data_IF_347892176686
#
_entry.id   IF_347892176686
#
_cell.length_a   1.000
_cell.length_b   1.000
_cell.length_c   1.000
_cell.angle_alpha   90.00
_cell.angle_beta   90.00
_cell.angle_gamma   90.00
#
_symmetry.space_group_name_H-M   'P 1'
#
loop_
_entity.id
_entity.type
_entity.pdbx_description
1 polymer ?
#
# COMPACT_ATOMS: atom_id res chain seq x y z
N UNK A 1 25.49 -18.88 33.72
CA UNK A 1 25.00 -17.41 33.09
C UNK A 1 24.42 -18.19 31.28
N UNK A 2 23.21 -17.93 31.39
CA UNK A 2 22.32 -18.55 29.94
C UNK A 2 21.98 -17.50 28.85
N UNK A 3 22.74 -17.11 27.99
CA UNK A 3 21.84 -16.92 27.06
C UNK A 3 21.89 -17.83 25.42
N UNK A 4 20.23 -18.54 24.92
CA UNK A 4 20.48 -18.99 24.13
C UNK A 4 20.01 -18.34 22.97
N UNK A 5 21.05 -19.16 21.97
CA UNK A 5 20.82 -18.34 20.74
C UNK A 5 18.81 -18.13 20.00
N UNK A 6 18.95 -17.07 19.71
CA UNK A 6 17.18 -16.43 18.95
C UNK A 6 17.44 -17.09 17.46
N UNK A 7 16.82 -18.36 17.65
CA UNK A 7 16.03 -18.42 16.05
C UNK A 7 14.68 -18.49 16.20
N UNK A 8 14.45 -16.90 16.17
CA UNK A 8 13.36 -16.47 15.74
C UNK A 8 13.33 -16.15 13.88
N UNK A 9 12.31 -17.27 13.42
CA UNK A 9 11.65 -17.54 11.97
C UNK A 9 10.95 -16.17 12.56
N UNK A 10 10.43 -15.02 12.33
CA UNK A 10 9.34 -13.95 12.15
C UNK A 10 9.00 -13.61 11.26
N UNK A 11 7.83 -14.24 11.14
CA UNK A 11 6.59 -14.14 10.29
C UNK A 11 6.27 -12.60 10.15
N UNK A 12 6.95 -11.48 9.54
CA UNK A 12 6.94 -9.98 9.92
C UNK A 12 6.61 -9.55 8.55
N UNK A 13 5.84 -9.96 7.79
CA UNK A 13 5.21 -8.88 6.90
C UNK A 13 3.92 -8.59 6.90
N UNK A 14 2.83 -9.58 7.56
CA UNK A 14 1.89 -9.77 7.91
C UNK A 14 0.76 -8.07 8.52
N UNK A 15 1.73 -7.50 8.99
CA UNK A 15 0.91 -6.46 10.00
C UNK A 15 1.53 -4.79 9.72
N UNK A 16 2.95 -5.01 9.60
CA UNK A 16 3.25 -3.54 9.58
C UNK A 16 2.34 -2.76 8.24
N UNK A 17 2.19 -1.25 8.43
CA UNK A 17 1.44 -0.13 7.44
C UNK A 17 2.18 0.12 6.36
N UNK A 18 1.97 -0.37 5.06
CA UNK A 18 2.39 -0.30 3.98
C UNK A 18 1.94 0.76 3.02
N UNK A 19 0.86 1.95 3.35
CA UNK A 19 0.59 2.41 2.62
C UNK A 19 0.49 3.82 3.91
N UNK A 20 0.25 5.14 3.62
CA UNK A 20 -0.40 6.54 4.23
C UNK A 20 -1.49 5.92 5.13
N UNK A 21 -2.57 5.46 4.68
CA UNK A 21 -3.82 5.41 5.31
C UNK A 21 -3.84 3.88 6.09
N UNK A 22 -2.68 3.22 5.78
CA UNK A 22 -2.61 2.35 7.19
C UNK A 22 -2.45 0.91 6.61
N UNK A 23 -2.82 0.59 5.15
CA UNK A 23 -3.21 -0.58 4.69
C UNK A 23 -2.06 -1.31 4.38
N UNK A 24 -1.70 -3.29 4.82
CA UNK A 24 -0.80 -3.71 4.99
C UNK A 24 -0.82 -3.92 3.28
N UNK A 25 0.34 -4.40 3.10
CA UNK A 25 0.56 -4.93 1.30
C UNK A 25 -0.49 -5.57 0.67
N UNK A 26 -0.54 -6.91 1.62
CA UNK A 26 -1.64 -7.84 1.22
C UNK A 26 -3.17 -7.36 0.90
N UNK A 27 -3.16 -6.25 1.61
CA UNK A 27 -4.73 -5.44 1.18
C UNK A 27 -4.56 -5.13 -0.15
N UNK A 28 -3.03 -4.00 -0.38
CA UNK A 28 -3.11 -3.11 -1.13
C UNK A 28 -2.76 -4.23 -2.54
N UNK A 29 -2.52 -5.35 -2.68
CA UNK A 29 -1.86 -5.97 -3.92
C UNK A 29 -3.42 -7.00 -3.99
N UNK A 30 -4.39 -6.94 -3.33
CA UNK A 30 -5.91 -7.49 -3.25
C UNK A 30 -6.40 -6.61 -4.07
N UNK A 31 -6.83 -5.28 -3.40
CA UNK A 31 -7.38 -4.10 -3.95
C UNK A 31 -6.53 -3.60 -5.49
N UNK A 32 -5.24 -3.71 -5.66
CA UNK A 32 -4.98 -3.67 -7.27
C UNK A 32 -5.07 -4.89 -8.04
N UNK A 33 -5.50 -5.96 -7.69
CA UNK A 33 -5.70 -7.16 -8.46
C UNK A 33 -7.69 -6.89 -8.63
N UNK A 34 -8.20 -6.46 -7.95
CA UNK A 34 -9.47 -6.33 -7.96
C UNK A 34 -9.63 -5.32 -9.05
N UNK A 35 -9.11 -4.13 -8.89
CA UNK A 35 -8.82 -3.25 -9.78
C UNK A 35 -8.63 -3.32 -11.44
N UNK A 36 -7.48 -4.37 -11.43
CA UNK A 36 -6.87 -4.69 -13.07
C UNK A 36 -8.31 -5.54 -13.68
N UNK A 37 -9.46 -5.95 -13.29
CA UNK A 37 -10.61 -6.99 -13.59
C UNK A 37 -11.63 -5.75 -13.52
N UNK A 38 -11.43 -3.92 -13.83
CA UNK A 38 -12.50 -3.24 -14.27
C UNK A 38 -11.98 -2.84 -15.51
N UNK A 39 -12.65 -2.25 -16.69
CA UNK A 39 -12.50 -1.71 -17.78
C UNK A 39 -12.58 0.23 -17.09
N UNK A 40 -12.06 0.47 -18.10
CA UNK A 40 -12.37 2.26 -17.94
C UNK A 40 -13.10 3.03 -18.83
N UNK A 41 -14.05 4.16 -18.62
CA UNK A 41 -14.39 4.45 -17.13
C UNK A 41 -14.59 2.86 -15.93
N UNK A 42 -14.87 2.85 -14.77
CA UNK A 42 -15.27 1.89 -13.82
C UNK A 42 -16.91 2.54 -14.21
N UNK A 43 -17.51 1.01 -13.44
CA UNK A 43 -19.17 1.29 -13.49
C UNK A 43 -19.58 1.67 -12.22
N UNK A 44 -20.45 2.00 -12.24
CA UNK A 44 -21.37 2.98 -11.02
C UNK A 44 -21.46 2.18 -9.78
N UNK A 45 -21.30 0.75 -9.93
CA UNK A 45 -21.24 -0.01 -8.65
C UNK A 45 -19.79 -0.85 -8.09
N UNK A 46 -18.78 0.12 -8.81
CA UNK A 46 -17.33 -0.52 -8.37
C UNK A 46 -16.84 -0.69 -6.90
N UNK A 47 -17.19 0.67 -6.18
CA UNK A 47 -16.69 0.49 -4.96
C UNK A 47 -17.47 -0.46 -3.64
N UNK A 48 -18.95 -1.14 -4.36
CA UNK A 48 -19.63 -2.25 -3.68
C UNK A 48 -18.85 -3.33 -4.23
N UNK A 49 -18.63 -3.36 -5.51
CA UNK A 49 -17.97 -5.02 -6.08
C UNK A 49 -16.22 -4.83 -5.15
N UNK A 50 -16.20 -4.03 -4.84
CA UNK A 50 -14.81 -3.92 -3.84
C UNK A 50 -14.80 -4.23 -2.90
N UNK A 51 -15.70 -3.56 -2.32
CA UNK A 51 -16.14 -3.71 -1.02
C UNK A 51 -16.99 -5.32 -0.29
N UNK A 52 -17.09 -6.14 -1.93
CA UNK A 52 -17.60 -7.82 -1.35
C UNK A 52 -16.74 -8.11 -1.31
N UNK A 53 -15.82 -7.99 -2.18
CA UNK A 53 -14.66 -8.75 -2.27
C UNK A 53 -13.64 -8.68 -1.46
N UNK A 54 -13.67 -7.52 -0.70
CA UNK A 54 -12.81 -7.14 0.67
C UNK A 54 -14.09 -6.78 1.91
N UNK A 55 -14.58 -7.68 2.55
CA UNK A 55 -15.24 -7.49 2.88
C UNK A 55 -14.76 -6.80 4.97
N UNK A 56 -13.59 -6.92 4.93
CA UNK A 56 -12.61 -6.41 6.11
C UNK A 56 -12.34 -4.86 6.04
N UNK A 57 -12.52 -4.22 4.77
CA UNK A 57 -12.46 -2.83 4.78
C UNK A 57 -13.99 -1.89 4.44
N UNK A 58 -13.96 -1.09 5.51
CA UNK A 58 -15.30 -0.10 5.12
C UNK A 58 -15.04 -0.01 3.70
N UNK A 59 -16.37 0.98 2.98
CA UNK A 59 -16.58 1.42 2.02
C UNK A 59 -15.76 2.74 2.01
N UNK A 60 -15.97 3.30 2.71
CA UNK A 60 -15.29 4.87 2.94
C UNK A 60 -13.48 4.42 3.08
N UNK A 61 -13.29 3.62 3.52
CA UNK A 61 -11.89 3.27 3.72
C UNK A 61 -11.19 2.68 2.13
N UNK A 62 -12.39 2.30 1.25
CA UNK A 62 -11.66 1.67 -0.27
C UNK A 62 -12.02 2.83 -1.40
N UNK A 63 -12.82 3.48 -0.95
CA UNK A 63 -12.97 5.13 -1.51
C UNK A 63 -11.50 6.15 -0.97
N UNK A 64 -11.19 6.37 0.01
CA UNK A 64 -10.18 7.22 0.12
C UNK A 64 -8.95 6.56 -0.26
N UNK A 65 -8.57 5.18 -0.45
CA UNK A 65 -7.56 4.61 -0.54
C UNK A 65 -7.84 4.77 -2.30
N UNK A 66 -8.88 4.77 -2.83
CA UNK A 66 -8.40 4.82 -4.24
C UNK A 66 -8.36 5.96 -4.88
N UNK A 67 -8.45 7.40 -3.50
CA UNK A 67 -8.51 8.99 -4.05
C UNK A 67 -6.98 8.85 -4.04
N UNK A 68 -6.12 8.09 -2.88
CA UNK A 68 -4.93 8.67 -2.40
C UNK A 68 -3.94 7.61 -3.80
N UNK A 69 -4.46 7.39 -4.38
CA UNK A 69 -3.84 6.31 -5.54
C UNK A 69 -3.97 7.11 -6.65
N UNK A 70 -5.08 8.09 -6.69
CA UNK A 70 -5.49 8.86 -7.88
C UNK A 70 -4.42 10.00 -7.50
N UNK A 71 -4.19 10.40 -6.35
CA UNK A 71 -3.32 11.68 -6.24
C UNK A 71 -1.98 11.31 -6.42
N UNK A 72 -1.65 9.95 -5.86
CA UNK A 72 -0.56 9.75 -6.24
C UNK A 72 -0.09 9.21 -7.72
N UNK A 73 -0.48 9.20 -8.87
CA UNK A 73 -0.72 9.29 -10.20
C UNK A 73 -0.63 10.85 -10.80
N UNK A 74 -0.95 11.11 -10.38
CA UNK A 74 -0.86 12.56 -10.79
C UNK A 74 0.07 13.54 -10.44
N UNK A 75 0.58 13.09 -9.19
CA UNK A 75 1.53 13.62 -8.46
C UNK A 75 3.25 13.26 -9.61
N UNK A 76 3.12 11.86 -9.57
CA UNK A 76 4.34 11.02 -10.50
C UNK A 76 4.16 11.50 -12.25
N UNK A 77 2.91 12.06 -12.59
CA UNK A 77 2.34 12.73 -13.99
C UNK A 77 3.54 14.09 -14.10
N UNK A 78 2.96 14.88 -12.96
CA UNK A 78 3.57 16.05 -13.01
C UNK A 78 5.01 16.12 -12.25
N UNK A 79 6.02 15.02 -12.46
CA UNK A 79 6.59 15.47 -11.46
C UNK A 79 7.05 15.56 -10.11
N UNK A 80 6.50 15.92 -9.31
CA UNK A 80 6.13 15.90 -8.49
C UNK A 80 6.51 15.15 -7.03
N UNK A 81 7.49 14.23 -7.36
CA UNK A 81 7.86 13.12 -6.05
C UNK A 81 9.17 13.57 -5.84
N UNK A 82 9.22 13.43 -4.06
CA UNK A 82 10.35 13.57 -3.79
C UNK A 82 11.50 12.29 -4.09
N UNK A 83 12.55 12.45 -5.00
CA UNK A 83 13.66 11.54 -4.68
C UNK A 83 14.31 11.43 -3.35
N UNK A 84 14.58 10.88 -2.86
CA UNK A 84 14.87 10.86 -1.25
C UNK A 84 16.62 11.09 -2.16
N UNK A 85 17.44 11.77 -1.82
CA UNK A 85 18.65 11.57 -2.04
C UNK A 85 19.06 10.92 -0.75
N UNK A 86 19.86 10.11 -1.10
CA UNK A 86 21.00 8.98 -0.31
C UNK A 86 21.63 9.84 -0.19
N UNK A 87 22.11 11.06 0.91
CA UNK A 87 23.04 12.23 1.30
C UNK A 87 23.67 10.51 2.33
N UNK A 88 24.62 9.51 1.62
CA UNK A 88 25.53 8.63 1.82
C UNK A 88 26.91 9.35 1.36
N UNK A 89 26.89 10.46 2.60
CA UNK A 89 28.04 10.86 2.92
C UNK A 89 29.14 9.37 3.24
N UNK A 90 30.03 9.18 2.39
CA UNK A 90 31.39 8.37 2.56
C UNK A 90 32.29 9.39 3.32
N UNK A 91 31.77 9.15 4.68
CA UNK A 91 32.92 9.69 5.34
C UNK A 91 34.02 9.08 5.78
N UNK A 92 35.24 8.77 4.65
CA UNK A 92 36.50 7.88 4.37
C UNK A 92 37.66 9.51 4.53
N UNK A 93 37.80 10.06 5.86
CA UNK A 93 38.76 10.08 5.66
C UNK A 93 39.78 9.97 7.11
#
# INVERSE_FOLDING_TARGET
MAQPNQKKSSSADEYEPYTEDGWSFKDVKKFETILNEFDTPPPPAFFEQIAREMPWKTLEAIKLHYQLLLKDMEKIKNGEFEMISDNSEDSDE
#
